data_IF_372114513186
#
_entry.id   IF_372114513186
#
_cell.length_a   1.000
_cell.length_b   1.000
_cell.length_c   1.000
_cell.angle_alpha   90.00
_cell.angle_beta   90.00
_cell.angle_gamma   90.00
#
_symmetry.space_group_name_H-M   'P 1'
#
loop_
_entity.id
_entity.type
_entity.pdbx_description
1 polymer ?
#
# COMPACT_ATOMS: atom_id res chain seq x y z
N UNK A 1 6.71 -2.47 -14.50
CA UNK A 1 4.81 -2.70 -13.70
C UNK A 1 4.68 -0.53 -13.62
N UNK A 2 3.64 0.03 -13.55
CA UNK A 2 3.99 1.70 -13.44
C UNK A 2 4.09 1.66 -11.88
N UNK A 3 4.25 3.15 -11.64
CA UNK A 3 3.93 3.52 -10.28
C UNK A 3 2.86 4.25 -10.38
N UNK A 4 1.80 3.58 -9.36
CA UNK A 4 0.56 4.29 -9.13
C UNK A 4 0.76 5.45 -8.33
N UNK A 5 -0.24 6.91 -8.45
CA UNK A 5 -0.87 7.73 -8.26
C UNK A 5 -1.67 7.22 -6.59
N UNK A 6 -1.97 7.74 -5.54
CA UNK A 6 -3.07 7.54 -4.73
C UNK A 6 -4.07 7.50 -5.58
N UNK A 7 -4.89 8.36 -6.08
CA UNK A 7 -5.68 8.17 -6.62
C UNK A 7 -6.79 7.18 -7.92
N UNK A 8 -5.13 6.11 -8.38
CA UNK A 8 -5.25 5.51 -9.28
C UNK A 8 -5.37 3.83 -8.16
N UNK A 9 -5.31 3.96 -7.40
CA UNK A 9 -4.84 2.70 -6.21
C UNK A 9 -6.83 2.24 -6.32
N UNK A 10 -6.71 0.70 -6.41
CA UNK A 10 -7.87 -0.37 -5.82
C UNK A 10 -7.60 -1.45 -4.76
N UNK A 11 -8.34 -1.92 -4.68
CA UNK A 11 -8.07 -3.11 -3.32
C UNK A 11 -7.00 -3.82 -4.13
N UNK A 12 -6.25 -4.29 -3.18
CA UNK A 12 -5.04 -5.48 -3.42
C UNK A 12 -4.03 -4.59 -4.25
N UNK A 13 -3.35 -3.40 -4.63
CA UNK A 13 -2.69 -2.85 -4.81
C UNK A 13 -1.59 -3.21 -3.65
N UNK A 14 -0.58 -3.01 -3.71
CA UNK A 14 0.67 -2.85 -2.56
C UNK A 14 1.08 -1.36 -2.72
N UNK A 15 1.04 -0.90 -1.50
CA UNK A 15 1.30 0.59 -1.38
C UNK A 15 2.63 0.87 -0.78
N UNK A 16 3.60 1.31 -1.08
CA UNK A 16 4.90 1.84 -0.22
C UNK A 16 5.10 3.05 0.06
N UNK A 17 6.08 3.01 1.15
CA UNK A 17 6.27 4.11 2.43
C UNK A 17 8.26 4.88 1.81
N UNK A 18 8.16 5.45 1.76
CA UNK A 18 9.61 6.51 1.83
C UNK A 18 9.69 7.76 2.56
N UNK A 19 11.17 8.10 2.50
CA UNK A 19 11.47 8.96 3.55
C UNK A 19 10.52 10.40 2.69
N UNK A 20 10.76 10.90 1.22
CA UNK A 20 10.36 11.70 0.84
C UNK A 20 8.98 11.45 -0.10
N UNK A 21 8.24 10.71 0.44
CA UNK A 21 6.54 10.43 0.16
C UNK A 21 6.66 10.28 -1.39
N UNK A 22 6.22 11.28 -2.34
CA UNK A 22 5.76 10.48 -3.90
C UNK A 22 7.15 10.89 -4.30
N UNK A 23 7.84 11.43 -3.91
CA UNK A 23 9.49 11.93 -4.81
C UNK A 23 10.42 10.57 -4.34
N UNK A 24 10.43 9.86 -3.01
CA UNK A 24 11.07 8.79 -2.98
C UNK A 24 12.00 7.86 -3.93
N UNK A 25 13.02 7.56 -4.24
CA UNK A 25 13.48 6.95 -4.97
C UNK A 25 13.35 5.20 -4.39
N UNK A 26 12.99 4.20 -5.41
CA UNK A 26 12.81 3.16 -5.29
C UNK A 26 13.56 2.67 -3.71
N UNK A 27 15.02 2.37 -4.05
CA UNK A 27 16.11 2.28 -2.79
C UNK A 27 15.82 2.78 -1.87
N UNK A 28 15.43 3.97 -1.29
CA UNK A 28 14.93 4.65 -0.29
C UNK A 28 12.94 4.19 0.89
N UNK A 29 12.98 2.84 -0.30
CA UNK A 29 11.66 2.62 0.49
C UNK A 29 11.86 1.62 1.43
N UNK A 30 11.47 2.24 2.49
CA UNK A 30 11.30 1.31 3.95
C UNK A 30 9.95 0.45 4.52
N UNK A 31 9.10 0.60 4.23
CA UNK A 31 7.94 0.07 4.30
C UNK A 31 6.37 -0.48 2.90
N UNK A 32 6.29 -1.13 3.38
CA UNK A 32 5.20 -2.04 2.70
C UNK A 32 3.88 -2.40 3.31
N UNK A 33 2.63 -2.06 2.39
CA UNK A 33 1.27 -2.47 2.83
C UNK A 33 0.09 -2.85 1.66
N UNK A 34 -1.02 -3.56 1.95
CA UNK A 34 -1.51 -3.89 1.13
C UNK A 34 -2.98 -2.82 1.13
N UNK A 35 -3.27 -2.59 0.11
CA UNK A 35 -4.51 -1.25 -0.17
C UNK A 35 -5.71 -2.01 0.24
N UNK A 36 -6.29 -2.02 0.71
CA UNK A 36 -7.97 -2.16 1.14
C UNK A 36 -8.82 -1.61 0.04
N UNK A 37 -8.29 -0.25 -0.26
CA UNK A 37 -9.74 0.55 -0.74
C UNK A 37 -10.30 1.65 0.29
N UNK A 38 -10.53 3.00 -0.12
CA UNK A 38 -10.82 4.08 0.96
C UNK A 38 -9.61 4.61 1.90
N UNK A 39 -8.88 4.94 1.20
CA UNK A 39 -7.21 4.69 2.12
C UNK A 39 -7.36 4.28 3.24
N UNK A 40 -7.64 2.54 3.92
CA UNK A 40 -7.36 1.89 4.22
C UNK A 40 -6.25 1.18 3.75
N UNK A 41 -5.46 0.54 4.73
CA UNK A 41 -3.75 -0.69 4.35
C UNK A 41 -4.04 -1.46 5.66
N UNK A 42 -3.79 -2.81 5.00
CA UNK A 42 -3.18 -3.85 5.82
C UNK A 42 -1.60 -3.83 5.92
N UNK A 43 -1.10 -3.52 7.08
CA UNK A 43 0.67 -4.04 6.98
C UNK A 43 1.06 -4.55 8.46
N UNK A 44 2.02 -5.03 8.39
CA UNK A 44 2.42 -5.63 9.64
C UNK A 44 3.73 -4.22 10.10
N UNK A 45 3.17 -3.95 11.62
CA UNK A 45 3.91 -2.89 12.26
C UNK A 45 5.14 -3.17 13.08
N UNK A 46 6.04 -3.55 12.52
CA UNK A 46 7.21 -4.19 13.64
C UNK A 46 6.85 -4.88 14.86
N UNK A 47 7.47 -4.80 15.95
CA UNK A 47 7.20 -5.99 17.22
C UNK A 47 6.30 -5.44 18.34
N UNK A 48 5.84 -3.91 18.35
CA UNK A 48 5.02 -3.77 18.90
C UNK A 48 3.69 -4.24 18.53
N UNK A 49 3.38 -3.54 17.23
CA UNK A 49 1.49 -4.03 17.00
C UNK A 49 1.21 -5.67 16.24
N UNK A 50 2.21 -6.03 15.30
CA UNK A 50 2.08 -7.34 14.49
C UNK A 50 1.17 -6.78 13.24
N UNK A 51 0.30 -7.12 13.22
CA UNK A 51 -0.71 -6.58 11.59
C UNK A 51 -1.67 -6.17 11.91
N UNK A 52 -1.72 -4.87 11.59
CA UNK A 52 -2.97 -3.55 11.97
C UNK A 52 -3.47 -2.87 10.44
N UNK A 53 -4.38 -2.45 10.48
CA UNK A 53 -5.13 -1.61 9.99
C UNK A 53 -4.70 0.06 10.07
N UNK A 54 -4.36 0.89 8.96
CA UNK A 54 -3.78 2.35 9.39
C UNK A 54 -4.41 2.75 7.89
N UNK A 55 -4.70 4.00 8.03
CA UNK A 55 -5.24 5.24 7.15
C UNK A 55 -3.99 5.86 6.45
N UNK A 56 -4.11 6.17 5.05
CA UNK A 56 -3.58 7.28 4.30
C UNK A 56 -4.61 8.38 4.42
N UNK A 57 -5.29 8.36 5.22
CA UNK A 57 -6.11 9.73 4.65
C UNK A 57 -5.93 10.05 6.23
N UNK A 58 -6.17 9.45 7.20
CA UNK A 58 -6.29 9.78 9.04
C UNK A 58 -5.18 9.66 9.72
N UNK A 59 -4.01 9.27 9.61
CA UNK A 59 -2.16 9.27 10.35
C UNK A 59 -1.55 10.30 8.96
N UNK A 60 -1.10 11.09 9.95
CA UNK A 60 -0.44 12.52 9.12
C UNK A 60 0.56 11.16 8.84
N UNK A 61 1.48 10.51 9.53
CA UNK A 61 2.52 9.94 9.81
C UNK A 61 2.33 9.31 8.15
N UNK A 62 1.69 8.09 7.89
CA UNK A 62 0.81 7.52 6.43
C UNK A 62 0.66 8.17 5.74
N UNK A 63 0.06 9.06 5.46
CA UNK A 63 -0.17 9.98 4.66
C UNK A 63 0.95 10.96 4.39
N UNK A 64 2.10 11.04 4.84
CA UNK A 64 3.70 11.95 4.06
C UNK A 64 4.28 11.16 3.88
N UNK A 65 4.47 9.82 4.30
CA UNK A 65 5.28 9.21 4.12
C UNK A 65 4.77 8.26 2.50
N UNK A 66 3.71 7.92 2.43
CA UNK A 66 3.06 7.31 0.65
C UNK A 66 3.73 7.59 -0.08
N UNK A 67 4.44 6.73 -0.90
CA UNK A 67 5.15 6.93 -1.83
C UNK A 67 4.65 6.75 -3.07
N UNK A 68 4.20 5.85 -3.34
CA UNK A 68 3.36 5.23 -4.85
C UNK A 68 2.97 3.81 -4.57
N UNK A 69 1.65 3.36 -5.22
CA UNK A 69 1.33 2.01 -5.18
C UNK A 69 2.15 0.99 -6.59
N UNK A 70 1.83 -0.21 -6.20
CA UNK A 70 1.92 -0.89 -7.67
C UNK A 70 0.60 -2.60 -7.92
N UNK A 71 0.37 -2.33 -8.69
CA UNK A 71 -0.66 -3.50 -9.13
C UNK A 71 0.12 -4.65 -9.26
N UNK A 72 0.12 -6.05 -8.59
CA UNK A 72 0.81 -7.04 -9.29
C UNK A 72 -0.05 -8.00 -9.73
N UNK A 73 -1.45 -7.86 -9.68
CA UNK A 73 -2.23 -9.06 -9.69
C UNK A 73 -3.42 -8.03 -10.48
N UNK A 74 -3.46 -9.39 -11.50
CA UNK A 74 -4.73 -8.65 -12.30
C UNK A 74 -5.94 -9.09 -11.77
N UNK A 75 -7.58 -8.51 -12.38
CA UNK A 75 -8.60 -9.18 -11.57
C UNK A 75 -8.80 -10.16 -11.88
N UNK A 76 -8.71 -11.19 -12.48
CA UNK A 76 -8.58 -12.65 -12.59
C UNK A 76 -7.92 -13.32 -11.41
N UNK A 77 -6.56 -12.48 -11.04
CA UNK A 77 -5.74 -13.13 -10.08
C UNK A 77 -5.87 -12.94 -8.37
N UNK A 78 -7.10 -11.85 -8.38
CA UNK A 78 -7.42 -11.27 -7.15
C UNK A 78 -8.34 -11.92 -6.93
N UNK A 79 -9.28 -12.69 -7.72
CA UNK A 79 -10.29 -13.21 -7.35
C UNK A 79 -9.92 -14.60 -7.54
N UNK A 80 -9.49 -15.24 -6.09
CA UNK A 80 -9.23 -16.01 -5.72
C UNK A 80 -10.27 -17.22 -6.25
N UNK A 81 -9.77 -17.93 -7.22
CA UNK A 81 -10.39 -18.94 -8.39
C UNK A 81 -11.87 -19.49 -6.88
N UNK A 82 -13.53 -19.16 -8.13
CA UNK A 82 -14.77 -19.43 -7.57
C UNK A 82 -14.45 -21.36 -7.03
N UNK A 83 -13.16 -21.65 -7.57
CA UNK A 83 -13.04 -23.69 -7.17
C UNK A 83 -12.10 -23.78 -5.59
N UNK A 84 -12.47 -22.73 -4.71
CA UNK A 84 -12.37 -23.40 -3.24
C UNK A 84 -13.40 -23.23 -2.44
#
# INVERSE_FOLDING_TARGET
>A
RPRLRRDELTCGDLVFFGPDGPDSKAADIYHVGLYLGNGWFIHSTGSSDGVTLCSLDRSSYWKAAFAWGRRLLTPEELAVGSDQ
#
